data_IF_562273760223
#
_entry.id   IF_562273760223
#
_cell.length_a   1.000
_cell.length_b   1.000
_cell.length_c   1.000
_cell.angle_alpha   90.00
_cell.angle_beta   90.00
_cell.angle_gamma   90.00
#
_symmetry.space_group_name_H-M   'P 1'
#
loop_
_entity.id
_entity.type
_entity.pdbx_description
1 polymer ?
#
# COMPACT_ATOMS: atom_id res chain seq x y z
N UNK A 1 27.54 -13.09 5.39
CA UNK A 1 27.20 -13.92 5.96
C UNK A 1 25.98 -13.00 7.07
N UNK A 2 24.88 -13.24 7.17
CA UNK A 2 24.20 -12.40 7.41
C UNK A 2 23.89 -13.30 9.11
N UNK A 3 24.02 -12.68 10.13
CA UNK A 3 24.20 -13.23 11.70
C UNK A 3 22.66 -12.81 11.91
N UNK A 4 22.18 -14.16 11.71
CA UNK A 4 20.56 -14.08 12.29
C UNK A 4 20.78 -14.12 14.22
N UNK A 5 20.65 -13.33 14.72
CA UNK A 5 20.53 -13.06 16.21
C UNK A 5 19.33 -13.42 16.49
N UNK A 6 19.19 -15.04 16.76
CA UNK A 6 18.19 -15.80 17.56
C UNK A 6 17.37 -14.96 18.74
N UNK A 7 16.65 -14.92 18.83
CA UNK A 7 15.26 -14.31 19.77
C UNK A 7 16.15 -14.15 21.21
N UNK A 8 16.67 -15.46 21.03
CA UNK A 8 17.56 -15.95 22.71
C UNK A 8 18.85 -15.14 22.93
N UNK A 9 19.75 -15.09 21.76
CA UNK A 9 21.24 -13.82 22.04
C UNK A 9 20.64 -12.66 22.13
N UNK A 10 19.27 -12.24 21.79
CA UNK A 10 19.03 -10.60 21.98
C UNK A 10 18.73 -10.72 22.81
N UNK A 11 17.87 -11.57 23.75
CA UNK A 11 17.24 -11.67 25.31
C UNK A 11 18.56 -11.54 26.43
N UNK A 12 19.49 -12.23 25.53
CA UNK A 12 20.84 -12.65 26.11
C UNK A 12 21.53 -11.00 26.56
N UNK A 13 21.89 -10.75 25.60
CA UNK A 13 22.31 -9.33 25.44
C UNK A 13 21.64 -7.71 26.17
N UNK A 14 20.47 -8.62 26.52
CA UNK A 14 19.39 -7.64 26.98
C UNK A 14 19.98 -7.51 28.41
N UNK A 15 19.92 -8.93 28.69
CA UNK A 15 20.11 -9.30 30.58
C UNK A 15 21.66 -9.20 30.73
N UNK A 16 22.15 -8.79 30.30
CA UNK A 16 23.89 -8.40 30.18
C UNK A 16 23.30 -7.20 30.21
N UNK A 17 23.18 -6.37 29.65
CA UNK A 17 23.08 -5.12 29.89
C UNK A 17 22.19 -4.70 30.79
N UNK A 18 21.62 -5.35 31.15
CA UNK A 18 20.92 -4.85 32.93
C UNK A 18 21.90 -5.07 34.01
N UNK A 19 22.44 -6.43 33.56
CA UNK A 19 23.38 -6.85 34.63
C UNK A 19 24.70 -5.70 34.78
N UNK A 20 24.71 -5.03 33.77
CA UNK A 20 26.02 -3.59 33.97
C UNK A 20 25.39 -2.66 34.55
N UNK A 21 23.97 -2.37 34.74
CA UNK A 21 23.31 -1.19 35.24
C UNK A 21 23.75 -1.30 36.95
N UNK A 22 24.73 -0.73 37.36
CA UNK A 22 24.33 -0.54 38.44
C UNK A 22 24.30 0.99 38.66
N UNK A 23 23.05 0.48 39.85
CA UNK A 23 22.25 1.63 40.04
C UNK A 23 22.79 2.61 40.98
N UNK A 24 22.67 3.68 40.07
CA UNK A 24 23.51 5.14 40.36
C UNK A 24 22.59 5.01 41.87
N UNK A 25 22.65 5.12 43.14
CA UNK A 25 22.38 5.76 44.10
C UNK A 25 21.45 7.05 43.91
N UNK A 26 20.30 6.93 44.24
CA UNK A 26 19.41 8.06 44.11
C UNK A 26 18.64 8.45 42.54
N UNK A 27 18.80 7.49 41.91
CA UNK A 27 17.74 6.78 41.06
C UNK A 27 16.33 6.01 40.96
N UNK A 28 15.22 6.41 41.16
CA UNK A 28 14.00 5.88 41.19
C UNK A 28 13.78 4.69 40.15
N UNK A 29 13.64 3.32 40.50
CA UNK A 29 13.69 2.18 40.14
C UNK A 29 13.27 2.46 38.85
N UNK A 30 11.98 2.57 39.39
CA UNK A 30 10.35 2.99 38.28
C UNK A 30 10.55 4.03 37.09
N UNK A 31 11.32 4.79 37.51
CA UNK A 31 11.68 5.52 36.12
C UNK A 31 12.63 5.26 35.41
N UNK A 32 13.75 4.53 35.72
CA UNK A 32 14.35 3.08 35.05
C UNK A 32 13.36 2.42 34.07
N UNK A 33 12.67 1.63 35.20
CA UNK A 33 11.63 0.50 34.01
C UNK A 33 11.07 1.21 32.98
N UNK A 34 10.61 2.66 33.73
CA UNK A 34 9.75 3.28 32.55
C UNK A 34 10.56 4.17 31.71
N UNK A 35 11.97 4.15 31.12
CA UNK A 35 12.66 4.10 30.02
C UNK A 35 12.74 2.88 29.28
N UNK A 36 13.39 2.24 29.99
CA UNK A 36 13.53 0.76 29.02
C UNK A 36 12.11 0.52 28.44
N UNK A 37 11.18 0.75 28.93
CA UNK A 37 9.57 0.07 28.22
C UNK A 37 9.48 1.31 27.15
N UNK A 38 9.90 2.22 27.01
CA UNK A 38 9.84 3.60 26.37
C UNK A 38 10.99 2.91 24.91
N UNK A 39 12.13 2.86 25.69
CA UNK A 39 13.44 2.66 24.38
C UNK A 39 12.64 1.03 23.50
N UNK A 40 12.26 -0.07 24.68
CA UNK A 40 11.73 -1.24 23.71
C UNK A 40 10.75 -1.08 22.82
N UNK A 41 9.55 -0.49 23.28
CA UNK A 41 8.47 0.81 22.62
C UNK A 41 9.15 1.10 21.55
N UNK A 42 10.09 2.24 21.31
CA UNK A 42 10.26 2.22 20.11
C UNK A 42 11.30 1.93 19.33
N UNK A 43 12.17 0.82 19.73
CA UNK A 43 12.95 0.01 19.38
C UNK A 43 11.41 -1.24 18.00
N UNK A 44 10.51 -1.84 18.59
CA UNK A 44 9.64 -1.80 18.27
C UNK A 44 8.91 -1.00 17.05
N UNK A 45 9.00 0.38 17.42
CA UNK A 45 8.29 1.20 16.41
C UNK A 45 9.08 1.81 15.48
N UNK A 46 10.50 1.62 15.20
CA UNK A 46 11.18 1.94 14.75
C UNK A 46 10.96 0.91 13.49
N UNK A 47 10.17 1.36 12.43
CA UNK A 47 9.90 1.02 10.84
C UNK A 47 10.16 0.34 10.00
N UNK A 48 11.04 -0.75 10.62
CA UNK A 48 11.87 -1.15 9.29
C UNK A 48 12.02 -3.26 9.50
N UNK A 49 11.97 -2.99 10.72
CA UNK A 49 11.94 -4.34 11.18
C UNK A 49 11.04 -5.57 10.86
N UNK A 50 9.81 -4.66 11.10
CA UNK A 50 8.30 -5.89 11.52
C UNK A 50 7.53 -5.65 10.47
N UNK A 51 8.12 -4.82 9.83
CA UNK A 51 6.86 -4.70 7.95
C UNK A 51 6.46 -6.04 7.32
N UNK A 52 6.19 -6.73 8.29
CA UNK A 52 5.71 -8.38 8.24
C UNK A 52 5.99 -8.44 6.38
N UNK A 53 6.92 -9.26 6.11
CA UNK A 53 7.46 -9.90 4.64
C UNK A 53 6.57 -10.08 3.77
N UNK A 54 5.59 -10.81 4.36
CA UNK A 54 4.53 -11.19 4.06
C UNK A 54 2.87 -10.59 3.48
N UNK A 55 3.13 -9.72 4.54
CA UNK A 55 2.06 -8.39 4.12
C UNK A 55 2.61 -7.76 2.68
N UNK A 56 3.72 -7.50 2.83
CA UNK A 56 4.72 -6.25 1.76
C UNK A 56 4.16 -7.70 0.20
N UNK A 57 4.56 -8.71 0.17
CA UNK A 57 4.27 -9.44 -0.66
C UNK A 57 2.78 -9.50 -1.20
N UNK A 58 2.35 -9.88 -0.60
CA UNK A 58 0.63 -10.03 -0.52
C UNK A 58 -0.05 -8.22 -1.41
N UNK A 59 0.76 -6.99 -0.93
CA UNK A 59 -0.17 -6.16 -1.33
C UNK A 59 0.28 -6.12 -2.40
N UNK A 60 2.03 -6.10 -2.74
CA UNK A 60 2.31 -6.36 -4.64
C UNK A 60 1.62 -7.34 -5.67
N UNK A 61 1.15 -8.11 -4.83
CA UNK A 61 0.30 -9.01 -5.41
C UNK A 61 -0.97 -8.98 -5.37
N UNK A 62 -1.45 -7.85 -4.69
CA UNK A 62 -2.57 -7.56 -4.76
C UNK A 62 -2.96 -6.08 -5.98
N UNK A 63 -1.75 -5.06 -5.99
CA UNK A 63 -1.46 -4.24 -6.83
C UNK A 63 -1.49 -4.93 -7.93
N UNK A 64 -0.43 -6.09 -8.11
CA UNK A 64 -0.82 -6.14 -9.51
C UNK A 64 -1.52 -6.88 -9.93
N UNK A 65 -3.17 -7.54 -9.24
CA UNK A 65 -4.20 -8.50 -9.61
C UNK A 65 -4.95 -7.33 -9.87
N UNK A 66 -5.12 -5.49 -9.39
CA UNK A 66 -5.66 -4.02 -9.43
C UNK A 66 -4.75 -4.24 -10.81
N UNK A 67 -4.15 -3.98 -11.45
CA UNK A 67 -3.23 -3.61 -12.27
C UNK A 67 -3.27 -4.13 -13.62
N UNK A 68 -3.79 -5.37 -13.22
CA UNK A 68 -3.71 -6.18 -14.80
C UNK A 68 -5.52 -6.34 -15.05
N UNK A 69 -6.42 -5.86 -13.88
CA UNK A 69 -7.95 -6.07 -14.13
C UNK A 69 -8.69 -4.94 -14.74
N UNK A 70 -7.42 -3.45 -14.22
CA UNK A 70 -7.86 -2.21 -14.88
C UNK A 70 -7.61 -2.11 -15.99
N UNK A 71 -5.78 -2.87 -16.90
CA UNK A 71 -5.72 -3.05 -17.87
C UNK A 71 -6.79 -3.95 -18.89
N UNK A 72 -7.47 -5.22 -18.27
CA UNK A 72 -7.92 -5.96 -19.26
C UNK A 72 -9.50 -4.95 -19.37
N UNK A 73 -9.99 -4.14 -18.43
CA UNK A 73 -10.84 -3.38 -18.25
C UNK A 73 -10.67 -2.59 -19.80
N UNK A 74 -9.73 -1.67 -19.41
CA UNK A 74 -9.68 -0.59 -21.20
C UNK A 74 -9.25 -1.22 -21.79
N UNK A 75 -8.79 -2.49 -22.16
CA UNK A 75 -8.69 -2.85 -23.72
C UNK A 75 -9.97 -3.07 -24.28
N UNK A 76 -11.20 -3.81 -22.96
CA UNK A 76 -12.61 -4.48 -23.29
C UNK A 76 -13.45 -2.80 -23.57
N UNK A 77 -12.88 -1.58 -23.72
CA UNK A 77 -13.41 -0.49 -23.54
C UNK A 77 -13.14 0.11 -24.55
N UNK A 78 -11.58 0.08 -25.20
CA UNK A 78 -11.09 0.75 -26.30
C UNK A 78 -11.75 0.46 -27.73
N UNK A 79 -12.93 -0.57 -27.81
CA UNK A 79 -13.27 -0.50 -29.12
C UNK A 79 -14.90 0.70 -28.98
N UNK A 80 -15.17 1.03 -28.19
CA UNK A 80 -16.01 1.32 -28.47
C UNK A 80 -15.94 2.76 -27.73
N UNK A 81 -14.75 3.22 -26.98
CA UNK A 81 -14.29 4.54 -27.23
C UNK A 81 -13.70 4.75 -28.61
N UNK A 82 -13.44 4.31 -29.22
CA UNK A 82 -12.98 4.69 -31.09
C UNK A 82 -14.28 4.58 -31.36
N UNK A 83 -15.08 3.92 -31.22
CA UNK A 83 -16.62 4.28 -31.94
C UNK A 83 -17.29 5.21 -31.80
N UNK A 84 -17.02 5.87 -30.66
CA UNK A 84 -17.70 7.12 -30.31
C UNK A 84 -16.96 8.35 -30.81
N UNK A 85 -15.40 8.31 -30.99
CA UNK A 85 -14.83 8.93 -31.75
C UNK A 85 -14.96 9.43 -32.97
N UNK A 86 -15.70 7.62 -34.25
CA UNK A 86 -15.87 7.61 -35.05
C UNK A 86 -17.02 8.63 -35.43
N UNK A 87 -17.95 8.56 -34.23
CA UNK A 87 -19.68 8.67 -34.38
C UNK A 87 -19.51 10.57 -34.09
N UNK A 88 -18.30 10.78 -34.18
CA UNK A 88 -18.01 12.73 -33.73
C UNK A 88 -18.07 13.30 -32.57
N UNK A 89 -17.81 12.26 -31.42
CA UNK A 89 -17.31 12.06 -29.46
C UNK A 89 -16.62 12.58 -29.89
N UNK A 90 -15.63 13.98 -30.04
CA UNK A 90 -14.30 14.25 -29.92
C UNK A 90 -13.87 14.79 -28.50
N UNK A 91 -14.59 14.83 -27.28
CA UNK A 91 -14.30 15.47 -26.10
C UNK A 91 -14.48 14.49 -25.02
N UNK A 92 -14.07 14.34 -24.02
CA UNK A 92 -14.40 12.88 -23.08
C UNK A 92 -15.42 13.19 -22.51
N UNK A 93 -16.02 14.11 -22.40
CA UNK A 93 -17.64 14.72 -21.69
C UNK A 93 -18.47 13.40 -23.19
N UNK A 94 -18.32 14.63 -24.55
CA UNK A 94 -19.00 13.58 -25.52
C UNK A 94 -18.78 12.18 -24.85
N UNK A 95 -17.56 11.63 -25.32
CA UNK A 95 -17.59 10.47 -25.03
C UNK A 95 -18.29 9.60 -24.14
N UNK A 96 -18.03 9.94 -22.80
CA UNK A 96 -19.31 9.45 -21.52
C UNK A 96 -20.33 9.05 -21.98
N UNK A 97 -20.67 9.99 -22.42
CA UNK A 97 -22.66 10.50 -22.85
C UNK A 97 -23.09 9.89 -23.98
N UNK A 98 -21.89 9.37 -24.49
CA UNK A 98 -22.23 8.41 -25.84
C UNK A 98 -22.33 6.78 -25.23
N UNK A 99 -21.04 6.57 -24.23
CA UNK A 99 -21.48 4.94 -23.71
C UNK A 99 -22.51 5.16 -22.55
N UNK A 100 -22.97 5.78 -22.05
CA UNK A 100 -24.08 6.35 -21.14
C UNK A 100 -25.30 5.55 -21.79
N UNK A 101 -25.61 6.38 -23.19
CA UNK A 101 -26.56 6.07 -24.27
C UNK A 101 -26.87 5.03 -24.96
N UNK A 102 -25.77 4.36 -25.00
CA UNK A 102 -25.50 2.59 -25.75
C UNK A 102 -25.28 1.87 -24.07
N UNK A 103 -25.67 1.95 -23.16
CA UNK A 103 -25.60 1.59 -21.45
C UNK A 103 -24.64 0.91 -21.16
N UNK A 104 -23.03 1.32 -21.72
CA UNK A 104 -22.01 0.92 -21.14
C UNK A 104 -22.27 0.88 -20.13
N UNK A 105 -21.83 0.23 -18.77
CA UNK A 105 -21.28 0.64 -17.49
C UNK A 105 -20.00 0.31 -17.21
N UNK A 106 -19.23 1.40 -16.10
CA UNK A 106 -18.03 1.39 -15.65
C UNK A 106 -17.57 0.24 -14.91
N UNK A 107 -16.86 -0.34 -14.68
CA UNK A 107 -16.05 -1.56 -13.95
C UNK A 107 -16.80 -1.62 -12.60
N UNK A 108 -17.44 -0.85 -11.83
CA UNK A 108 -18.44 -0.80 -10.86
C UNK A 108 -20.01 -0.75 -10.58
N UNK A 109 -20.50 -0.72 -12.49
CA UNK A 109 -21.26 -0.95 -12.63
C UNK A 109 -22.29 0.61 -12.71
N UNK A 110 -21.25 1.65 -12.45
CA UNK A 110 -22.13 2.85 -12.88
C UNK A 110 -21.95 3.89 -14.31
N UNK A 111 -22.78 4.96 -14.40
CA UNK A 111 -22.62 5.71 -15.08
C UNK A 111 -20.80 6.35 -15.54
N UNK A 112 -20.40 6.47 -16.68
CA UNK A 112 -19.43 7.37 -17.26
C UNK A 112 -19.28 8.76 -17.01
N UNK A 113 -18.42 9.18 -16.57
CA UNK A 113 -17.60 9.86 -16.04
C UNK A 113 -16.89 11.05 -17.22
N UNK A 114 -17.01 12.05 -17.65
CA UNK A 114 -15.76 12.83 -18.29
C UNK A 114 -14.13 12.03 -17.38
N UNK A 115 -14.32 11.94 -16.68
CA UNK A 115 -12.84 11.92 -15.61
C UNK A 115 -12.65 10.59 -15.78
N UNK A 116 -13.85 9.56 -15.54
CA UNK A 116 -13.69 8.11 -16.28
C UNK A 116 -13.16 7.80 -17.00
N UNK A 117 -13.92 8.31 -18.42
CA UNK A 117 -13.01 8.45 -19.67
C UNK A 117 -11.59 9.04 -19.84
N UNK A 118 -11.42 9.78 -19.40
CA UNK A 118 -10.06 10.22 -19.22
C UNK A 118 -8.81 9.91 -18.34
N UNK A 119 -8.89 8.76 -17.63
CA UNK A 119 -8.59 8.03 -16.85
C UNK A 119 -8.08 7.07 -18.24
N UNK A 120 -8.88 6.00 -18.83
CA UNK A 120 -9.15 5.39 -19.56
C UNK A 120 -8.08 5.81 -20.53
N UNK A 121 -7.78 6.94 -21.11
CA UNK A 121 -7.36 7.61 -22.27
C UNK A 121 -6.03 7.61 -21.76
N UNK A 122 -5.71 7.66 -20.62
CA UNK A 122 -4.46 8.83 -20.50
C UNK A 122 -3.36 7.51 -19.31
N UNK A 123 -4.40 6.35 -19.08
CA UNK A 123 -3.68 5.34 -18.34
C UNK A 123 -2.33 4.22 -18.85
N UNK A 124 -1.41 5.27 -19.97
CA UNK A 124 -0.42 4.26 -20.48
C UNK A 124 0.20 3.86 -19.15
N UNK A 125 0.12 2.56 -18.49
CA UNK A 125 0.77 1.97 -17.13
C UNK A 125 1.92 2.54 -17.13
#
# INVERSE_FOLDING_TARGET
MQQHISRYRALEMFAESIAELEIPNGKDLTALLGQIKWQAKQALNRKDSLRNKKLNVAREKARETTIRKAKKFREQMMPHVAEAQTAGCLTTRAIADWLNEKRFTTARGFDWSSASVHRILQCDG
#
